data_IF_638284658406
#
_entry.id   IF_638284658406
#
_cell.length_a   1.000
_cell.length_b   1.000
_cell.length_c   1.000
_cell.angle_alpha   90.00
_cell.angle_beta   90.00
_cell.angle_gamma   90.00
#
_symmetry.space_group_name_H-M   'P 1'
#
loop_
_entity.id
_entity.type
_entity.pdbx_description
1 polymer ?
#
# COMPACT_ATOMS: atom_id res chain seq x y z
N UNK A 1 41.76 -42.73 -3.19
CA UNK A 1 40.82 -41.83 -2.48
C UNK A 1 39.17 -42.34 -1.98
N UNK A 2 39.21 -42.24 -0.65
CA UNK A 2 37.84 -42.09 0.17
C UNK A 2 37.12 -43.17 -0.44
N UNK A 3 36.58 -44.23 0.42
CA UNK A 3 35.44 -44.18 1.20
C UNK A 3 34.13 -44.51 0.47
N UNK A 4 33.28 -45.93 0.18
CA UNK A 4 32.57 -46.66 0.98
C UNK A 4 31.35 -45.63 1.75
N UNK A 5 30.13 -46.08 2.00
CA UNK A 5 29.22 -46.82 2.31
C UNK A 5 27.48 -46.45 2.07
N UNK A 6 27.11 -47.49 1.41
CA UNK A 6 25.58 -47.72 1.96
C UNK A 6 24.58 -46.72 2.74
N UNK A 7 22.96 -47.12 2.18
CA UNK A 7 22.05 -47.18 3.00
C UNK A 7 21.24 -47.01 3.75
N UNK A 8 20.16 -46.11 2.94
CA UNK A 8 18.63 -47.06 3.92
C UNK A 8 18.18 -45.88 4.59
N UNK A 9 17.61 -45.71 4.85
CA UNK A 9 16.13 -45.72 6.34
C UNK A 9 14.54 -45.40 5.29
N UNK A 10 14.07 -46.52 5.27
CA UNK A 10 12.54 -46.21 6.28
C UNK A 10 11.87 -46.14 7.16
N UNK A 11 11.35 -45.43 7.72
CA UNK A 11 10.57 -45.10 8.74
C UNK A 11 9.07 -45.26 8.84
N UNK A 12 8.16 -45.93 8.68
CA UNK A 12 6.52 -46.13 9.80
C UNK A 12 5.88 -44.57 9.58
N UNK A 13 5.00 -44.85 8.88
CA UNK A 13 3.47 -44.39 9.23
C UNK A 13 3.69 -44.28 11.06
N UNK A 14 2.97 -42.97 11.97
CA UNK A 14 1.89 -43.33 12.97
C UNK A 14 1.28 -42.33 12.25
N UNK A 15 -0.19 -42.73 12.27
CA UNK A 15 -1.75 -42.16 12.44
C UNK A 15 -2.05 -42.05 13.52
N UNK A 16 -2.00 -41.03 14.40
CA UNK A 16 -3.18 -40.11 15.40
C UNK A 16 -4.32 -39.24 14.81
N UNK A 17 -5.15 -39.77 14.79
CA UNK A 17 -6.39 -39.05 15.02
C UNK A 17 -6.38 -38.74 16.65
N UNK A 18 -6.28 -36.70 16.56
CA UNK A 18 -7.01 -36.52 18.31
C UNK A 18 -7.89 -35.79 17.76
N UNK A 19 -8.63 -35.88 18.15
CA UNK A 19 -10.62 -35.42 18.48
C UNK A 19 -9.94 -33.75 18.24
N UNK A 20 -11.10 -33.08 17.34
CA UNK A 20 -11.73 -31.58 17.85
C UNK A 20 -11.04 -31.10 18.57
N UNK A 21 -10.40 -29.89 18.46
CA UNK A 21 -10.53 -28.58 19.15
C UNK A 21 -10.31 -27.31 17.57
N UNK A 22 -11.42 -26.35 17.82
CA UNK A 22 -10.95 -24.96 17.26
C UNK A 22 -9.69 -24.59 17.73
N UNK A 23 -8.63 -24.65 16.99
CA UNK A 23 -7.88 -23.75 17.00
C UNK A 23 -8.05 -22.78 17.00
N UNK A 24 -7.83 -21.57 17.82
CA UNK A 24 -8.03 -20.32 17.25
C UNK A 24 -6.11 -20.12 16.42
N UNK A 25 -6.42 -19.86 15.68
CA UNK A 25 -4.64 -19.76 14.82
C UNK A 25 -3.89 -18.79 15.84
N UNK A 26 -2.92 -19.20 16.51
CA UNK A 26 -1.88 -18.86 17.27
C UNK A 26 -1.29 -17.97 16.39
N UNK A 27 -1.09 -16.35 16.90
CA UNK A 27 -0.67 -15.23 16.36
C UNK A 27 0.85 -15.32 16.41
N UNK A 28 2.01 -16.07 15.54
CA UNK A 28 3.06 -15.62 15.77
C UNK A 28 3.86 -14.53 16.37
N UNK A 29 4.76 -14.90 17.64
CA UNK A 29 5.36 -13.36 17.89
C UNK A 29 6.12 -13.16 17.29
N UNK A 30 5.75 -11.56 16.65
CA UNK A 30 7.32 -10.82 16.58
C UNK A 30 8.02 -10.67 17.01
N UNK A 31 9.71 -10.89 16.13
CA UNK A 31 11.26 -10.73 16.55
C UNK A 31 10.38 -9.60 17.57
N UNK A 32 11.42 -9.49 19.11
CA UNK A 32 11.42 -8.31 19.98
C UNK A 32 12.44 -7.34 19.28
N UNK A 33 13.19 -7.59 17.95
CA UNK A 33 13.83 -6.24 18.21
C UNK A 33 12.82 -5.76 16.63
N UNK A 34 12.16 -6.23 15.96
CA UNK A 34 11.27 -5.39 15.09
C UNK A 34 11.01 -4.42 15.30
N UNK A 35 10.45 -3.39 14.94
CA UNK A 35 9.76 -2.43 14.84
C UNK A 35 8.08 -2.18 14.05
N UNK A 36 7.12 -2.63 14.46
CA UNK A 36 5.88 -2.16 13.21
C UNK A 36 5.07 -1.64 14.03
N UNK A 37 4.01 -0.52 13.08
CA UNK A 37 3.47 0.31 13.35
C UNK A 37 1.50 -0.65 13.51
N UNK A 38 1.70 -0.27 15.24
CA UNK A 38 0.16 -0.77 15.49
C UNK A 38 -1.20 0.28 15.57
N UNK A 39 -0.84 1.13 15.05
CA UNK A 39 -2.05 1.99 14.88
C UNK A 39 -1.85 3.86 14.30
N UNK A 40 -2.24 4.02 13.52
CA UNK A 40 -2.20 5.22 13.19
C UNK A 40 -3.80 6.10 13.30
N UNK A 41 -3.27 7.33 13.77
CA UNK A 41 -4.32 8.41 13.98
C UNK A 41 -3.95 9.15 13.21
N UNK A 42 -5.14 9.76 12.02
CA UNK A 42 -4.85 10.75 11.84
C UNK A 42 -6.08 12.23 12.43
N UNK A 43 -5.67 13.54 13.02
CA UNK A 43 -6.16 14.47 12.99
C UNK A 43 -6.34 15.69 11.60
N UNK A 44 -7.80 15.82 11.73
CA UNK A 44 -7.86 16.89 10.09
C UNK A 44 -7.52 18.09 11.13
N UNK A 45 -7.54 19.17 9.87
CA UNK A 45 -7.50 21.01 10.56
C UNK A 45 -8.66 21.20 11.81
N UNK A 46 -10.06 20.28 11.10
CA UNK A 46 -10.74 21.14 11.89
C UNK A 46 -11.27 19.40 13.26
N UNK A 47 -10.13 19.22 13.64
CA UNK A 47 -10.08 17.90 14.65
C UNK A 47 -10.82 16.85 14.22
N UNK A 48 -11.15 16.78 13.43
CA UNK A 48 -11.92 15.14 13.11
C UNK A 48 -10.77 14.25 13.12
N UNK A 49 -11.44 13.04 13.96
CA UNK A 49 -10.23 11.90 14.22
C UNK A 49 -10.87 11.07 13.52
N UNK A 50 -9.53 10.08 12.44
CA UNK A 50 -9.74 8.62 11.83
C UNK A 50 -8.63 8.01 12.64
N UNK A 51 -8.64 6.74 12.99
CA UNK A 51 -8.10 5.59 13.73
C UNK A 51 -7.73 4.13 13.12
N UNK A 52 -6.72 3.94 12.69
CA UNK A 52 -6.44 2.63 11.65
C UNK A 52 -5.43 2.06 12.34
N UNK A 53 -6.00 0.83 13.58
CA UNK A 53 -5.43 -0.48 13.93
C UNK A 53 -4.96 -1.51 12.93
N UNK A 54 -3.72 -2.20 13.58
CA UNK A 54 -3.31 -2.98 12.81
C UNK A 54 -2.96 -4.45 13.39
N UNK A 55 -2.80 -5.82 12.87
CA UNK A 55 -2.94 -6.93 13.34
C UNK A 55 -1.57 -8.01 12.27
N UNK A 56 -0.81 -8.44 12.85
CA UNK A 56 0.12 -9.14 12.16
C UNK A 56 0.78 -10.46 12.61
N UNK A 57 1.09 -11.30 11.35
CA UNK A 57 2.03 -12.56 11.61
C UNK A 57 3.31 -12.44 12.24
N UNK A 58 4.11 -12.22 12.93
CA UNK A 58 5.28 -11.86 12.65
C UNK A 58 5.46 -10.57 12.08
N UNK A 59 5.98 -10.51 10.80
CA UNK A 59 5.88 -9.36 10.02
C UNK A 59 5.14 -9.04 9.19
N UNK A 60 4.35 -9.82 8.69
CA UNK A 60 3.11 -9.70 7.68
C UNK A 60 1.90 -8.78 8.09
N UNK A 61 1.61 -8.62 7.71
CA UNK A 61 -0.07 -7.45 8.24
C UNK A 61 -0.78 -8.20 7.63
N UNK A 62 -1.62 -8.93 8.72
CA UNK A 62 -2.97 -9.54 8.06
C UNK A 62 -4.10 -9.16 8.27
N UNK A 63 -4.14 -7.87 9.08
CA UNK A 63 -5.42 -6.80 8.97
C UNK A 63 -5.09 -5.43 9.06
N UNK A 64 -6.01 -4.45 8.54
CA UNK A 64 -6.03 -2.89 9.29
C UNK A 64 -7.11 -2.75 9.02
N UNK A 65 -8.05 -2.25 10.31
CA UNK A 65 -9.08 -2.32 11.07
C UNK A 65 -9.22 -0.15 10.95
N UNK A 66 -10.32 0.56 10.01
CA UNK A 66 -10.69 1.14 10.46
C UNK A 66 -11.56 1.41 11.80
N UNK A 67 -11.15 1.82 12.83
CA UNK A 67 -12.11 1.88 14.43
C UNK A 67 -13.52 2.48 14.26
N UNK A 68 -13.37 3.74 13.79
CA UNK A 68 -14.65 4.27 13.55
C UNK A 68 -15.84 3.60 12.47
N UNK A 69 -15.42 3.40 11.57
CA UNK A 69 -16.11 2.78 11.08
C UNK A 69 -16.41 1.06 10.83
N UNK A 70 -15.33 0.50 11.31
CA UNK A 70 -14.98 -1.05 11.90
C UNK A 70 -15.05 -1.93 10.25
N UNK A 71 -14.96 -0.84 9.28
CA UNK A 71 -13.97 -1.53 7.70
C UNK A 71 -12.76 -2.14 8.15
N UNK A 72 -12.25 -3.12 7.07
CA UNK A 72 -11.16 -3.38 7.51
C UNK A 72 -10.78 -3.82 6.07
N UNK A 73 -9.20 -3.98 5.81
CA UNK A 73 -8.42 -4.77 5.13
C UNK A 73 -7.68 -5.88 5.30
N UNK A 74 -8.11 -7.00 4.83
CA UNK A 74 -7.73 -8.48 4.78
C UNK A 74 -6.40 -8.86 3.82
N UNK A 75 -5.33 -9.27 4.48
CA UNK A 75 -3.99 -9.86 3.46
C UNK A 75 -3.63 -10.89 3.31
N UNK A 76 -3.20 -11.38 2.29
CA UNK A 76 -3.20 -12.82 1.79
C UNK A 76 -2.02 -12.59 1.55
N UNK A 77 -1.11 -13.65 1.33
CA UNK A 77 0.08 -14.02 1.55
C UNK A 77 0.59 -14.79 0.83
N UNK A 78 1.96 -14.56 -0.29
CA UNK A 78 2.47 -16.14 -0.73
C UNK A 78 4.16 -15.92 -0.44
N UNK A 79 4.47 -16.45 0.21
CA UNK A 79 5.88 -16.31 1.33
C UNK A 79 6.21 -14.66 1.79
N UNK A 80 6.67 -13.92 0.76
CA UNK A 80 6.33 -12.57 2.19
C UNK A 80 6.10 -11.48 0.83
N UNK A 81 5.78 -12.16 -0.26
CA UNK A 81 4.32 -10.80 -1.00
C UNK A 81 3.52 -11.28 -0.79
N UNK A 82 2.41 -10.17 -0.99
CA UNK A 82 1.34 -9.63 -0.73
C UNK A 82 0.20 -10.30 -2.12
N UNK A 83 -0.14 -11.49 -2.25
CA UNK A 83 -1.00 -12.18 -3.38
C UNK A 83 -2.49 -10.89 -3.60
N UNK A 84 -3.30 -10.88 -2.32
CA UNK A 84 -4.15 -10.22 -2.25
C UNK A 84 -4.61 -9.38 -1.39
N UNK A 85 -5.25 -8.55 -1.60
CA UNK A 85 -6.23 -7.35 -0.68
C UNK A 85 -7.97 -7.61 -0.77
N UNK A 86 -8.00 -7.93 0.53
CA UNK A 86 -9.63 -7.21 0.54
C UNK A 86 -10.03 -6.63 0.83
N UNK A 87 -10.93 -5.26 1.21
CA UNK A 87 -11.45 -4.45 1.97
C UNK A 87 -13.13 -4.98 2.03
N UNK A 88 -13.33 -4.54 3.44
CA UNK A 88 -14.63 -4.99 4.07
C UNK A 88 -15.48 -4.20 4.78
N UNK A 89 -16.36 -4.30 4.00
CA UNK A 89 -17.77 -2.88 4.83
C UNK A 89 -18.57 -3.98 5.73
N UNK A 90 -18.53 -4.49 7.03
CA UNK A 90 -19.19 -5.58 8.07
C UNK A 90 -18.51 -6.84 7.67
N UNK A 91 -19.20 -7.51 6.70
CA UNK A 91 -18.95 -8.77 6.33
C UNK A 91 -18.74 -8.91 4.71
N UNK A 92 -19.10 -7.87 3.86
CA UNK A 92 -19.50 -7.91 2.14
C UNK A 92 -17.63 -7.43 1.64
N UNK A 93 -17.37 -8.25 1.14
CA UNK A 93 -15.86 -7.66 0.31
C UNK A 93 -16.64 -6.97 -0.71
N UNK A 94 -16.18 -4.90 -0.83
CA UNK A 94 -16.71 -4.59 -1.40
C UNK A 94 -15.12 -3.93 -2.73
N UNK A 95 -13.90 -4.51 -2.35
CA UNK A 95 -12.89 -3.93 -2.53
C UNK A 95 -11.59 -5.24 -2.77
N UNK A 96 -11.48 -5.65 -3.89
CA UNK A 96 -10.51 -6.47 -4.14
C UNK A 96 -9.41 -6.19 -4.98
N UNK A 97 -7.96 -6.38 -5.03
CA UNK A 97 -6.89 -6.16 -5.32
C UNK A 97 -6.22 -7.47 -5.92
N UNK A 98 -5.28 -8.31 -6.25
CA UNK A 98 -4.73 -9.29 -7.00
C UNK A 98 -3.45 -9.12 -7.68
N UNK A 99 -2.53 -9.07 -6.69
CA UNK A 99 -1.36 -9.31 -7.27
C UNK A 99 -0.60 -9.99 -8.29
N UNK A 100 0.22 -9.84 -9.18
CA UNK A 100 0.97 -10.80 -9.77
C UNK A 100 2.35 -10.06 -9.86
N UNK A 101 3.59 -11.10 -9.90
CA UNK A 101 4.52 -10.76 -9.54
C UNK A 101 5.40 -11.42 -10.10
N UNK A 102 6.97 -10.72 -10.87
CA UNK A 102 7.74 -11.24 -11.76
C UNK A 102 9.42 -10.70 -11.48
N UNK A 103 10.16 -11.50 -11.03
CA UNK A 103 11.18 -11.41 -10.15
C UNK A 103 10.73 -10.51 -9.17
N UNK A 104 10.30 -11.00 -8.33
CA UNK A 104 9.93 -10.25 -6.60
C UNK A 104 9.33 -8.93 -7.12
N UNK A 105 8.87 -7.86 -8.14
CA UNK A 105 8.46 -7.17 -8.27
C UNK A 105 6.96 -7.62 -8.66
N UNK A 106 5.61 -6.43 -8.41
CA UNK A 106 4.36 -6.39 -9.00
C UNK A 106 4.60 -6.33 -10.38
N UNK A 107 3.83 -6.73 -11.45
CA UNK A 107 4.14 -6.51 -12.52
C UNK A 107 2.76 -6.38 -13.30
N UNK A 108 1.39 -6.83 -12.48
CA UNK A 108 0.20 -6.57 -12.56
C UNK A 108 -0.48 -6.64 -11.27
N UNK A 109 -1.90 -5.74 -11.16
CA UNK A 109 -2.65 -5.79 -10.34
C UNK A 109 -4.05 -5.80 -11.39
N UNK A 110 -5.22 -6.81 -10.19
CA UNK A 110 -6.48 -6.81 -10.88
C UNK A 110 -7.52 -6.23 -9.92
N UNK A 111 -8.22 -5.30 -10.28
CA UNK A 111 -8.72 -4.44 -9.26
C UNK A 111 -10.45 -5.26 -9.66
N UNK A 112 -11.01 -5.26 -8.51
CA UNK A 112 -12.48 -5.58 -8.39
C UNK A 112 -13.26 -4.64 -7.36
N UNK A 113 -13.85 -3.78 -7.93
CA UNK A 113 -14.46 -2.87 -6.96
C UNK A 113 -16.28 -2.88 -7.41
N UNK A 114 -16.97 -3.07 -6.17
CA UNK A 114 -18.16 -3.16 -5.77
C UNK A 114 -18.74 -2.19 -5.04
N UNK A 115 -17.94 -1.29 -4.95
CA UNK A 115 -19.05 0.35 -3.80
C UNK A 115 -19.96 1.22 -4.89
N UNK A 116 -19.71 0.83 -6.72
CA UNK A 116 -20.54 1.82 -7.48
C UNK A 116 -21.74 1.41 -7.39
N UNK A 117 -22.68 0.45 -6.78
CA UNK A 117 -24.04 -0.16 -7.00
C UNK A 117 -23.86 -0.94 -8.39
N UNK A 118 -22.66 -1.66 -8.67
CA UNK A 118 -22.19 -2.32 -10.20
C UNK A 118 -20.96 -2.98 -9.84
N UNK A 119 -20.31 -3.90 -10.70
CA UNK A 119 -19.06 -4.45 -10.16
C UNK A 119 -18.28 -3.65 -11.47
N UNK A 120 -16.93 -2.96 -11.09
CA UNK A 120 -16.10 -2.66 -12.06
C UNK A 120 -14.99 -3.55 -11.54
N UNK A 121 -14.50 -4.32 -12.82
CA UNK A 121 -13.09 -5.10 -13.18
C UNK A 121 -11.95 -4.83 -14.05
N UNK A 122 -11.13 -4.07 -13.66
CA UNK A 122 -9.40 -3.37 -14.59
C UNK A 122 -8.54 -4.69 -13.95
N UNK A 123 -7.72 -4.34 -14.61
CA UNK A 123 -6.33 -4.09 -14.53
C UNK A 123 -4.90 -3.30 -14.81
N UNK A 124 -4.40 -3.34 -13.58
CA UNK A 124 -3.28 -2.16 -13.95
C UNK A 124 -1.76 -2.98 -14.84
N UNK A 125 -1.36 -2.54 -15.42
CA UNK A 125 -0.24 -3.14 -15.81
C UNK A 125 1.02 -2.44 -15.53
N UNK A 126 2.22 -2.70 -15.13
CA UNK A 126 3.56 -2.35 -14.42
C UNK A 126 4.61 -2.76 -15.37
N UNK A 127 5.16 -1.49 -16.39
CA UNK A 127 6.07 -1.88 -17.95
C UNK A 127 7.27 -0.97 -17.00
N UNK A 128 8.07 -2.05 -16.62
CA UNK A 128 9.13 -1.82 -15.68
C UNK A 128 9.88 -1.56 -17.41
N UNK A 129 10.48 -0.30 -17.62
CA UNK A 129 11.57 0.17 -18.58
C UNK A 129 13.02 0.11 -18.01
N UNK A 130 13.32 0.05 -16.62
CA UNK A 130 14.83 -0.41 -16.21
C UNK A 130 13.99 -0.83 -14.47
N UNK A 131 15.44 -0.36 -13.83
CA UNK A 131 14.96 -0.91 -12.46
C UNK A 131 14.71 0.49 -11.68
N UNK A 132 14.28 1.62 -12.12
CA UNK A 132 14.58 2.65 -11.76
C UNK A 132 13.34 3.25 -12.23
N UNK A 133 12.50 2.99 -13.41
CA UNK A 133 11.72 3.33 -14.18
C UNK A 133 10.45 2.78 -14.63
N UNK A 134 8.91 2.92 -14.42
CA UNK A 134 8.37 2.20 -14.78
C UNK A 134 6.69 2.98 -14.80
N UNK A 135 6.02 2.67 -15.75
CA UNK A 135 5.19 3.05 -16.80
C UNK A 135 3.81 2.44 -16.20
N UNK A 136 2.70 2.83 -16.15
CA UNK A 136 1.50 1.93 -15.56
C UNK A 136 0.13 3.27 -16.27
N UNK A 137 -1.11 2.70 -16.68
CA UNK A 137 -2.13 3.21 -16.60
C UNK A 137 -3.08 2.93 -15.41
N UNK A 138 -3.55 3.84 -14.78
CA UNK A 138 -4.25 4.12 -13.48
C UNK A 138 -5.82 4.10 -14.10
N UNK A 139 -6.97 3.72 -13.54
CA UNK A 139 -8.09 3.99 -13.82
C UNK A 139 -8.15 5.18 -12.98
N UNK A 140 -8.94 5.92 -14.62
CA UNK A 140 -9.33 7.61 -13.89
C UNK A 140 -11.30 7.23 -14.06
N UNK A 141 -11.89 6.56 -14.84
CA UNK A 141 -13.35 6.67 -15.23
C UNK A 141 -13.76 5.63 -16.22
N UNK A 142 -15.03 5.64 -15.85
CA UNK A 142 -16.14 4.84 -16.24
C UNK A 142 -16.87 5.36 -16.56
N UNK A 143 -18.17 4.47 -17.95
CA UNK A 143 -19.50 4.82 -17.78
C UNK A 143 -20.09 3.68 -17.58
N UNK A 144 -21.06 4.14 -16.15
CA UNK A 144 -21.61 2.62 -15.51
C UNK A 144 -23.53 2.77 -15.98
N UNK A 145 -23.91 1.69 -16.33
CA UNK A 145 -25.25 1.31 -16.93
C UNK A 145 -25.75 0.80 -15.55
N UNK A 146 -27.12 1.27 -15.00
CA UNK A 146 -28.04 1.05 -14.05
C UNK A 146 -28.49 -0.06 -14.41
N UNK A 147 -29.47 -0.21 -15.44
CA UNK A 147 -30.21 -1.53 -16.31
C UNK A 147 -29.24 -2.66 -15.95
N UNK A 148 -27.85 -2.64 -16.33
CA UNK A 148 -27.35 -4.12 -16.52
C UNK A 148 -26.36 -4.15 -15.53
N UNK A 149 -26.17 -3.02 -14.31
CA UNK A 149 -24.62 -3.33 -13.50
C UNK A 149 -23.52 -3.23 -13.96
N UNK A 150 -22.92 -2.72 -14.89
CA UNK A 150 -22.21 -2.85 -16.04
C UNK A 150 -21.39 -1.69 -16.16
N UNK A 151 -20.01 -1.91 -16.14
CA UNK A 151 -19.04 -0.17 -16.44
C UNK A 151 -18.50 -0.43 -17.54
N UNK A 152 -18.33 0.06 -18.47
CA UNK A 152 -18.00 0.56 -20.19
C UNK A 152 -17.31 1.62 -20.39
N UNK A 153 -16.45 1.58 -21.35
CA UNK A 153 -15.70 2.94 -21.56
C UNK A 153 -14.78 3.09 -20.85
N UNK A 154 -13.97 2.09 -20.09
CA UNK A 154 -12.70 2.51 -19.12
C UNK A 154 -11.49 3.17 -19.61
N UNK A 155 -11.90 4.70 -19.09
CA UNK A 155 -10.03 5.28 -19.43
C UNK A 155 -9.80 5.32 -18.19
N UNK A 156 -8.29 5.84 -18.90
CA UNK A 156 -6.82 5.74 -17.84
C UNK A 156 -6.36 6.60 -17.86
N UNK A 157 -4.93 6.76 -16.85
CA UNK A 157 -4.28 8.34 -16.87
C UNK A 157 -3.08 7.59 -16.82
N UNK A 158 -2.36 7.94 -17.70
CA UNK A 158 -0.71 7.45 -17.87
C UNK A 158 0.08 7.59 -17.11
N UNK A 159 0.78 7.17 -16.13
CA UNK A 159 2.07 7.26 -15.39
C UNK A 159 3.50 6.87 -15.92
N UNK A 160 3.70 7.76 -15.64
CA UNK A 160 5.51 7.60 -15.67
C UNK A 160 6.35 8.09 -14.95
N UNK A 161 7.09 7.11 -14.04
CA UNK A 161 7.89 7.00 -12.31
C UNK A 161 8.93 6.69 -12.80
N UNK A 162 9.87 7.74 -11.86
CA UNK A 162 11.28 7.43 -11.83
C UNK A 162 11.43 7.31 -10.29
N UNK A 163 12.11 6.12 -9.71
CA UNK A 163 12.63 5.88 -8.11
C UNK A 163 13.51 5.83 -8.38
N UNK A 164 14.12 5.81 -7.45
CA UNK A 164 15.39 6.22 -6.07
C UNK A 164 16.04 4.50 -6.19
N UNK A 165 17.00 4.21 -5.83
CA UNK A 165 17.77 2.78 -5.82
C UNK A 165 17.15 2.25 -4.55
N UNK A 166 16.78 3.26 -3.58
CA UNK A 166 16.11 2.89 -1.95
C UNK A 166 14.35 3.14 -2.24
N UNK A 167 13.55 2.60 -2.99
CA UNK A 167 12.44 2.59 -3.55
C UNK A 167 11.98 3.92 -2.99
N UNK A 168 12.10 5.12 -3.33
CA UNK A 168 11.05 6.42 -2.98
C UNK A 168 10.64 6.80 -4.11
N UNK A 169 10.00 7.49 -4.60
CA UNK A 169 9.74 8.55 -5.65
C UNK A 169 10.55 9.21 -5.45
N UNK A 170 11.23 9.74 -7.13
CA UNK A 170 11.80 11.03 -7.23
C UNK A 170 11.41 11.88 -8.16
N UNK A 171 10.45 11.66 -9.12
CA UNK A 171 9.90 12.46 -9.92
C UNK A 171 8.49 11.14 -10.79
N UNK A 172 7.48 12.03 -11.00
CA UNK A 172 6.75 11.56 -11.83
C UNK A 172 6.06 12.26 -12.73
N UNK A 173 5.22 11.76 -14.05
CA UNK A 173 4.26 12.59 -14.56
C UNK A 173 3.00 11.59 -14.80
N UNK A 174 1.90 12.73 -14.85
CA UNK A 174 0.37 11.64 -15.32
C UNK A 174 0.14 12.44 -16.35
N UNK A 175 -0.76 12.02 -17.07
CA UNK A 175 -1.11 12.30 -18.37
C UNK A 175 -2.69 11.65 -18.70
N UNK A 176 -3.92 12.55 -18.57
CA UNK A 176 -5.39 12.30 -18.69
C UNK A 176 -5.89 13.57 -19.82
N UNK A 177 -6.50 12.81 -20.57
CA UNK A 177 -7.42 14.39 -21.47
C UNK A 177 -6.32 15.35 -21.71
N UNK A 178 -5.58 15.79 -22.45
CA UNK A 178 -4.54 16.56 -22.52
C UNK A 178 -3.92 17.05 -21.55
N UNK A 179 -4.74 17.14 -19.64
CA UNK A 179 -4.04 17.73 -19.05
C UNK A 179 -2.87 16.83 -18.62
N UNK A 180 -1.61 17.26 -18.20
CA UNK A 180 -0.12 16.72 -17.86
C UNK A 180 -0.10 17.43 -16.52
N UNK A 181 0.19 16.74 -15.04
CA UNK A 181 0.74 16.71 -14.12
C UNK A 181 2.24 16.53 -14.10
N UNK A 182 3.03 17.16 -13.63
CA UNK A 182 4.68 16.72 -13.22
C UNK A 182 4.90 16.89 -11.58
N UNK A 183 5.37 16.02 -10.97
CA UNK A 183 5.87 15.74 -9.18
C UNK A 183 7.25 15.29 -9.05
N UNK A 184 7.14 16.05 -8.56
CA UNK A 184 8.85 15.80 -7.56
C UNK A 184 9.01 15.96 -6.49
N UNK A 185 9.70 14.98 -5.82
CA UNK A 185 9.52 14.45 -4.41
C UNK A 185 10.87 14.29 -3.19
N UNK A 186 10.46 14.80 -2.35
CA UNK A 186 12.20 14.38 -1.62
C UNK A 186 11.43 13.81 -0.19
N UNK A 187 12.40 13.34 0.02
CA UNK A 187 12.61 11.99 1.31
C UNK A 187 13.42 12.84 2.50
N UNK A 188 13.25 12.28 3.45
CA UNK A 188 14.23 12.36 4.45
C UNK A 188 15.27 10.92 4.58
N UNK A 189 16.36 10.86 5.76
CA UNK A 189 16.60 9.20 5.69
C UNK A 189 16.38 8.65 6.65
N UNK A 190 15.29 8.97 7.30
CA UNK A 190 14.87 8.30 8.33
C UNK A 190 13.90 7.21 7.88
N UNK A 191 13.22 5.98 8.99
CA UNK A 191 12.78 5.38 8.01
C UNK A 191 10.84 5.69 8.37
N UNK A 192 9.93 4.96 7.27
CA UNK A 192 9.10 5.11 6.86
C UNK A 192 8.41 3.59 7.99
N UNK A 193 6.85 4.35 8.38
CA UNK A 193 6.14 3.59 9.19
C UNK A 193 6.33 2.50 8.84
N UNK A 194 6.11 1.66 7.64
CA UNK A 194 5.60 0.83 7.03
C UNK A 194 6.49 -0.17 6.16
N UNK A 195 7.66 0.35 6.65
CA UNK A 195 9.00 -0.20 6.22
C UNK A 195 9.30 -2.18 6.44
N UNK A 196 9.26 -2.05 7.63
CA UNK A 196 9.47 -3.08 8.11
C UNK A 196 8.39 -4.59 7.65
N UNK A 197 7.27 -3.59 6.95
CA UNK A 197 6.04 -4.44 6.67
C UNK A 197 5.83 -5.39 5.60
N UNK A 198 6.27 -6.56 5.68
CA UNK A 198 6.54 -7.62 4.67
C UNK A 198 5.31 -7.16 3.56
N UNK A 199 5.94 -7.11 2.09
CA UNK A 199 5.62 -6.76 1.07
C UNK A 199 4.45 -5.65 1.03
N UNK A 200 4.47 -4.84 1.89
CA UNK A 200 3.48 -3.45 1.78
C UNK A 200 3.49 -2.67 0.78
N UNK A 201 5.25 -2.33 0.84
CA UNK A 201 5.67 -0.63 0.18
C UNK A 201 5.65 -1.65 -1.46
N UNK A 202 5.75 -2.77 -1.88
CA UNK A 202 6.19 -3.24 -2.70
C UNK A 202 4.74 -3.20 -3.71
N UNK A 203 3.13 -3.10 -2.78
CA UNK A 203 1.95 -3.26 -3.76
C UNK A 203 1.45 -1.87 -3.51
N UNK A 204 1.88 -0.78 -3.10
CA UNK A 204 1.65 0.15 -2.54
C UNK A 204 2.25 1.78 -2.95
N UNK A 205 3.51 1.77 -3.08
CA UNK A 205 4.46 2.62 -2.96
C UNK A 205 4.52 3.73 -4.50
N UNK A 206 3.68 2.71 -5.47
CA UNK A 206 3.65 2.97 -7.07
C UNK A 206 1.41 3.44 -7.43
N UNK A 207 0.83 3.62 -5.78
CA UNK A 207 -0.76 3.28 -5.95
C UNK A 207 -0.71 5.07 -5.57
N UNK A 208 -0.07 5.89 -4.79
CA UNK A 208 -0.18 6.96 -4.26
C UNK A 208 0.97 7.58 -4.85
N UNK A 209 0.57 8.93 -5.98
CA UNK A 209 1.17 9.84 -6.67
C UNK A 209 1.39 10.60 -5.41
N UNK A 210 1.13 10.70 -4.43
CA UNK A 210 1.49 12.08 -3.44
C UNK A 210 3.06 11.11 -2.76
N UNK A 211 3.52 10.46 -2.80
CA UNK A 211 4.55 10.08 -2.37
C UNK A 211 4.62 9.42 -0.85
N UNK A 212 3.79 9.31 0.02
CA UNK A 212 3.77 9.09 0.97
C UNK A 212 4.10 7.58 1.74
N UNK A 213 3.99 6.89 0.75
CA UNK A 213 4.54 5.38 1.03
C UNK A 213 5.35 5.01 0.32
N UNK A 214 6.74 4.94 0.58
CA UNK A 214 8.25 4.82 0.85
C UNK A 214 8.84 4.26 1.47
N UNK A 215 10.06 4.08 1.24
CA UNK A 215 11.54 3.70 1.89
C UNK A 215 11.74 4.56 3.10
N UNK A 216 11.31 5.94 2.93
CA UNK A 216 12.02 7.25 3.64
C UNK A 216 10.66 7.91 4.28
N UNK A 217 10.27 8.56 4.81
CA UNK A 217 9.68 9.84 4.91
C UNK A 217 9.36 11.18 3.84
N UNK A 218 8.37 11.02 3.51
CA UNK A 218 8.19 12.49 2.45
C UNK A 218 8.20 14.06 3.17
N UNK A 219 9.12 14.48 2.75
CA UNK A 219 9.10 15.69 3.27
C UNK A 219 8.85 16.77 2.25
N UNK A 220 8.59 16.75 1.06
CA UNK A 220 7.90 17.31 0.41
C UNK A 220 7.61 16.94 -0.97
N UNK A 221 6.40 16.98 -1.47
CA UNK A 221 5.95 16.70 -2.97
C UNK A 221 5.12 17.91 -3.42
N UNK A 222 5.50 18.44 -4.82
CA UNK A 222 6.01 19.39 -5.46
C UNK A 222 5.30 19.53 -6.76
N UNK A 223 3.87 19.54 -7.25
CA UNK A 223 2.86 19.37 -8.24
C UNK A 223 2.94 20.47 -9.18
N UNK A 224 3.17 20.48 -10.40
CA UNK A 224 2.61 21.26 -11.46
C UNK A 224 1.81 20.85 -12.67
N UNK A 225 0.90 21.09 -12.78
CA UNK A 225 -0.29 20.55 -14.04
C UNK A 225 -0.58 21.54 -15.04
N UNK A 226 -0.47 21.23 -16.40
CA UNK A 226 -1.04 22.14 -17.69
C UNK A 226 -1.46 21.59 -18.23
N UNK A 227 -2.29 22.20 -19.16
CA UNK A 227 -3.21 21.85 -20.11
C UNK A 227 -3.96 22.41 -19.81
N UNK A 228 -5.47 21.92 -20.33
CA UNK A 228 -7.00 22.34 -20.19
C UNK A 228 -6.91 23.51 -18.62
N UNK A 229 -6.83 23.30 -17.68
CA UNK A 229 -6.44 24.04 -16.53
C UNK A 229 -4.84 23.88 -16.10
N UNK A 230 -4.68 24.75 -15.39
CA UNK A 230 -3.12 25.10 -14.94
C UNK A 230 -2.95 25.63 -13.38
N UNK A 231 -1.86 24.94 -12.93
CA UNK A 231 -1.96 25.58 -11.55
C UNK A 231 -0.87 24.49 -10.60
N UNK A 232 -0.62 24.67 -9.86
CA UNK A 232 -0.08 24.48 -8.73
C UNK A 232 -0.48 23.81 -7.17
N UNK A 233 0.04 22.26 -6.67
CA UNK A 233 -0.29 22.15 -5.43
C UNK A 233 1.16 21.40 -5.23
N UNK A 234 1.09 21.05 -3.42
CA UNK A 234 1.98 20.78 -3.11
C UNK A 234 1.96 20.09 -1.29
N UNK A 235 2.47 18.97 -1.19
CA UNK A 235 2.26 18.93 0.34
C UNK A 235 3.98 18.96 1.12
N UNK A 236 3.96 19.67 2.81
CA UNK A 236 4.93 19.65 3.21
C UNK A 236 4.88 19.05 4.77
N UNK A 237 6.39 18.20 5.07
CA UNK A 237 5.61 17.19 6.13
C UNK A 237 6.74 17.73 7.18
N UNK A 238 6.89 17.57 8.34
CA UNK A 238 7.21 17.87 9.79
C UNK A 238 7.34 16.37 10.62
N UNK A 239 8.45 15.37 11.06
CA UNK A 239 7.93 14.67 11.46
C UNK A 239 9.06 14.96 12.68
N UNK A 240 8.73 13.77 13.90
CA UNK A 240 8.88 13.90 15.11
C UNK A 240 9.45 12.08 15.21
N UNK A 241 10.53 11.65 15.73
CA UNK A 241 10.78 10.31 15.48
C UNK A 241 10.88 9.65 17.22
N UNK A 242 11.19 8.40 17.00
CA UNK A 242 11.20 7.43 18.03
C UNK A 242 13.12 7.15 18.19
N UNK A 243 13.54 6.74 19.03
CA UNK A 243 14.74 6.42 19.22
C UNK A 243 15.24 5.55 18.12
N UNK A 244 14.33 4.53 16.98
CA UNK A 244 14.42 3.66 16.37
C UNK A 244 14.11 4.60 14.69
N UNK A 245 14.43 5.74 14.93
CA UNK A 245 14.31 6.72 13.62
C UNK A 245 12.89 5.99 12.68
N UNK A 246 11.63 5.72 13.46
CA UNK A 246 10.56 5.90 12.57
C UNK A 246 9.71 7.21 13.43
N UNK A 247 8.71 7.69 12.47
CA UNK A 247 8.19 8.94 12.67
C UNK A 247 7.03 8.69 13.86
N UNK A 248 7.01 8.68 14.93
CA UNK A 248 5.69 8.89 16.09
C UNK A 248 4.66 9.67 15.92
N UNK A 249 5.39 11.09 15.24
CA UNK A 249 4.41 12.04 15.04
C UNK A 249 4.46 13.04 13.46
N UNK A 250 4.01 13.28 12.11
CA UNK A 250 4.20 13.82 11.14
C UNK A 250 3.39 15.22 11.18
N UNK A 251 3.38 16.35 10.84
CA UNK A 251 2.47 17.12 10.64
C UNK A 251 2.41 17.70 9.02
N UNK A 252 1.42 17.45 8.18
CA UNK A 252 1.50 17.19 6.93
C UNK A 252 0.43 18.68 6.31
N UNK A 253 1.14 19.90 5.46
CA UNK A 253 0.76 20.92 5.32
C UNK A 253 0.70 20.57 4.07
N UNK A 254 -1.12 21.43 3.26
CA UNK A 254 -0.98 21.05 2.03
C UNK A 254 -1.19 21.95 1.53
N UNK A 255 -0.86 23.12 0.31
CA UNK A 255 -1.32 23.85 -0.64
C UNK A 255 -1.43 23.77 -1.75
N UNK A 256 -2.71 24.31 -2.59
CA UNK A 256 -3.15 24.76 -3.86
C UNK A 256 -3.47 26.25 -4.42
N UNK A 257 -3.30 25.98 -5.64
CA UNK A 257 -3.61 27.32 -6.52
C UNK A 257 -5.31 27.89 -6.16
N UNK A 258 -5.76 26.31 -5.91
CA UNK A 258 -7.71 25.89 -5.98
C UNK A 258 -7.91 25.87 -4.70
N UNK A 259 -7.06 25.34 -4.11
CA UNK A 259 -7.94 25.47 -2.36
C UNK A 259 -7.15 26.38 -1.27
N UNK A 260 -7.58 26.01 -0.11
CA UNK A 260 -6.77 27.23 1.51
C UNK A 260 -6.23 25.91 1.74
N UNK A 261 -4.97 26.35 1.94
CA UNK A 261 -4.08 25.76 2.75
C UNK A 261 -4.71 24.96 3.94
N UNK A 262 -4.57 23.87 4.20
CA UNK A 262 -5.14 22.57 5.04
C UNK A 262 -3.86 21.51 5.83
N UNK A 263 -3.70 21.31 6.59
CA UNK A 263 -2.77 20.68 7.20
C UNK A 263 -3.72 19.29 8.35
N UNK A 264 -2.78 18.40 7.93
CA UNK A 264 -3.30 17.40 8.47
C UNK A 264 -1.88 16.68 9.75
N UNK A 265 -2.51 16.42 10.56
CA UNK A 265 -1.28 15.80 12.28
C UNK A 265 -2.12 14.26 12.14
N UNK A 266 -0.35 13.26 11.68
CA UNK A 266 -0.41 11.99 11.67
C UNK A 266 0.40 11.76 13.26
N UNK A 267 -0.31 10.40 13.99
CA UNK A 267 0.35 9.70 15.03
C UNK A 267 0.57 8.40 14.86
N UNK A 268 1.81 8.21 15.38
CA UNK A 268 1.82 6.66 14.91
C UNK A 268 2.12 6.03 15.80
N UNK A 269 1.59 4.71 16.60
CA UNK A 269 2.13 4.06 17.62
C UNK A 269 2.77 3.01 17.05
N UNK A 270 3.76 2.26 17.78
CA UNK A 270 4.61 0.93 17.75
C UNK A 270 4.36 -0.23 18.87
N UNK A 271 4.62 -0.57 18.26
CA UNK A 271 5.00 -2.26 19.11
C UNK A 271 6.12 -1.91 20.42
N UNK A 272 6.51 -1.06 20.43
CA UNK A 272 7.69 -0.74 21.48
C UNK A 272 7.57 0.70 21.50
#
# INVERSE_FOLDING_TARGET
MKKLIISSLALFALSNCTSSDDTVEEIQPVDPTTILPTKFTEITQDNQTYVVTFKYDGTKLVESNDVGTNEKTVYTYNGDNIVKTQDFEGTAIVYTREFTYTNGRVTAEKITNKHSGGTLVYTKNFEYLSDNHVKYNEYSSSTYNPGTGVHTNIKSTLYDVYISNNSNLITATSTYEGQTRTYNYSYDGQNNPMKNVKGFLKINFLLSPEGDVASNNLLTMNSTYTGPTNGQSSSSSVHTYNNNNFPTKTVTTYTSTLFPTNAHTFLTEYNK
#
